data_IF_356379643980
#
_entry.id   IF_356379643980
#
_cell.length_a   1.000
_cell.length_b   1.000
_cell.length_c   1.000
_cell.angle_alpha   90.00
_cell.angle_beta   90.00
_cell.angle_gamma   90.00
#
_symmetry.space_group_name_H-M   'P 1'
#
loop_
_entity.id
_entity.type
_entity.pdbx_description
1 polymer ?
#
# COMPACT_ATOMS: atom_id res chain seq x y z
N UNK A 1 17.08 16.44 -20.79
CA UNK A 1 17.22 15.28 -22.44
C UNK A 1 17.63 14.14 -22.41
N UNK A 2 17.15 13.45 -22.93
CA UNK A 2 17.50 12.14 -22.93
C UNK A 2 17.58 11.96 -24.87
N UNK A 3 18.78 11.40 -25.17
CA UNK A 3 18.77 11.19 -26.80
C UNK A 3 18.59 12.51 -27.51
N UNK A 4 18.70 13.50 -27.56
CA UNK A 4 18.34 15.27 -27.89
C UNK A 4 16.88 15.20 -27.90
N UNK A 5 16.10 14.58 -27.40
CA UNK A 5 14.55 14.39 -26.90
C UNK A 5 14.13 15.14 -25.63
N UNK A 6 13.76 16.59 -25.74
CA UNK A 6 12.85 17.15 -24.36
C UNK A 6 11.75 16.32 -23.93
N UNK A 7 11.62 15.88 -23.03
CA UNK A 7 11.08 14.73 -22.20
C UNK A 7 10.21 16.03 -21.09
N UNK A 8 8.82 16.21 -20.87
CA UNK A 8 8.19 17.12 -20.28
C UNK A 8 7.75 15.76 -19.06
N UNK A 9 9.01 16.14 -17.57
CA UNK A 9 8.15 15.49 -16.47
C UNK A 9 7.45 16.53 -15.94
N UNK A 10 6.35 15.04 -15.18
CA UNK A 10 5.61 15.86 -14.38
C UNK A 10 5.31 14.95 -13.59
N UNK A 11 5.04 14.98 -12.20
CA UNK A 11 4.45 14.44 -10.86
C UNK A 11 3.06 13.46 -11.49
N UNK A 12 2.79 12.69 -11.24
CA UNK A 12 1.69 11.50 -11.88
C UNK A 12 0.79 11.81 -10.40
N UNK A 13 0.95 11.53 -9.37
CA UNK A 13 0.33 11.11 -8.31
C UNK A 13 1.37 11.25 -7.16
N UNK A 14 1.07 11.26 -5.86
CA UNK A 14 1.64 11.04 -4.49
C UNK A 14 1.37 10.19 -3.72
N UNK A 15 1.24 9.33 -3.79
CA UNK A 15 0.94 7.74 -3.31
C UNK A 15 1.68 7.55 -1.74
N UNK A 16 1.00 7.82 -0.33
CA UNK A 16 1.64 7.69 1.34
C UNK A 16 0.48 7.57 2.09
N UNK A 17 1.00 6.75 2.66
CA UNK A 17 0.31 6.54 4.24
C UNK A 17 -0.59 7.82 4.86
N UNK A 18 -1.78 7.45 5.48
CA UNK A 18 -2.61 8.74 5.86
C UNK A 18 -1.64 9.88 6.63
N UNK A 19 -1.00 9.71 7.13
CA UNK A 19 -0.12 10.82 8.31
C UNK A 19 1.16 11.56 7.45
N UNK A 20 1.55 10.44 6.49
CA UNK A 20 2.33 11.24 5.51
C UNK A 20 1.81 12.13 4.97
N UNK A 21 0.56 11.92 3.97
CA UNK A 21 -0.07 12.98 3.13
C UNK A 21 -0.59 14.19 3.99
N UNK A 22 -0.97 14.22 5.40
CA UNK A 22 -1.55 15.28 6.43
C UNK A 22 0.05 16.19 6.25
N UNK A 23 0.92 15.13 6.75
CA UNK A 23 2.17 16.55 6.82
C UNK A 23 3.13 16.68 5.75
N UNK A 24 2.80 16.27 4.52
CA UNK A 24 3.39 17.14 2.97
C UNK A 24 2.31 18.26 2.61
N UNK A 25 0.88 17.51 3.02
CA UNK A 25 0.22 18.72 2.71
C UNK A 25 -0.03 19.94 3.55
N UNK A 26 0.57 20.24 4.42
CA UNK A 26 0.66 20.70 5.72
C UNK A 26 -1.06 21.11 5.97
N UNK A 27 -1.45 20.14 6.27
CA UNK A 27 -2.67 19.97 6.79
C UNK A 27 -3.02 19.34 8.19
N UNK A 28 -4.21 19.37 8.53
CA UNK A 28 -4.94 18.71 9.92
C UNK A 28 -4.69 17.04 9.25
N UNK A 29 -4.48 16.64 11.28
CA UNK A 29 -4.64 15.00 10.48
C UNK A 29 -5.66 14.32 10.35
N UNK A 30 -5.79 13.01 9.67
CA UNK A 30 -7.19 12.31 9.14
C UNK A 30 -7.97 12.15 9.90
N UNK A 31 -7.43 12.23 11.59
CA UNK A 31 -8.18 11.99 13.08
C UNK A 31 -8.99 13.42 13.18
N UNK A 32 -8.85 14.44 12.48
CA UNK A 32 -9.09 15.63 13.10
C UNK A 32 -10.61 15.94 12.30
N UNK A 33 -10.92 16.71 13.27
CA UNK A 33 -12.89 16.94 12.45
C UNK A 33 -12.58 17.41 11.23
N UNK A 34 -11.77 18.61 10.34
CA UNK A 34 -11.66 18.94 8.85
C UNK A 34 -10.72 18.21 8.32
N UNK A 35 -10.63 16.72 8.47
CA UNK A 35 -9.24 15.62 8.60
C UNK A 35 -9.35 15.02 7.06
N UNK A 36 -10.40 14.63 6.17
CA UNK A 36 -10.59 14.36 5.19
C UNK A 36 -9.77 15.37 3.92
N UNK A 37 -8.87 14.44 2.76
CA UNK A 37 -8.02 15.42 2.25
C UNK A 37 -8.67 15.71 0.91
N UNK A 38 -10.05 15.15 0.80
CA UNK A 38 -10.76 15.76 -0.60
C UNK A 38 -12.25 16.42 -0.89
N UNK A 39 -13.30 15.65 0.70
CA UNK A 39 -14.20 16.65 1.15
C UNK A 39 -14.49 17.71 2.18
N UNK A 40 -15.17 18.35 1.86
CA UNK A 40 -15.02 19.44 3.13
C UNK A 40 -16.30 18.51 4.44
N UNK A 41 -16.04 17.28 4.48
CA UNK A 41 -16.76 16.33 5.57
C UNK A 41 -16.41 17.01 6.78
N UNK A 42 -17.60 17.17 7.85
CA UNK A 42 -16.89 17.42 8.82
C UNK A 42 -17.10 16.20 10.29
N UNK A 43 -15.56 15.85 10.36
CA UNK A 43 -16.11 14.42 11.57
C UNK A 43 -16.33 14.73 13.25
N UNK A 44 -17.19 14.45 13.27
CA UNK A 44 -17.89 14.42 15.04
C UNK A 44 -17.14 13.62 15.83
N UNK A 45 -16.72 13.99 17.02
CA UNK A 45 -16.00 13.58 18.13
C UNK A 45 -17.09 12.76 18.98
N UNK A 46 -16.48 11.48 19.07
CA UNK A 46 -17.10 10.25 20.23
C UNK A 46 -16.72 10.52 21.39
N UNK A 47 -17.04 11.34 22.51
CA UNK A 47 -16.48 11.36 23.76
C UNK A 47 -16.13 10.28 24.69
N UNK A 48 -16.93 9.33 24.28
CA UNK A 48 -17.23 7.63 24.88
C UNK A 48 -16.11 6.92 24.38
N UNK A 49 -15.56 7.11 23.18
CA UNK A 49 -14.58 6.01 22.36
C UNK A 49 -13.50 6.89 22.22
N UNK A 50 -13.53 8.01 22.11
CA UNK A 50 -12.66 9.36 22.02
C UNK A 50 -11.84 8.90 20.37
N UNK A 51 -13.06 8.96 19.52
CA UNK A 51 -12.20 8.45 18.07
C UNK A 51 -13.80 9.48 17.62
N UNK A 52 -12.81 10.01 16.56
CA UNK A 52 -13.47 10.65 15.04
C UNK A 52 -14.46 9.90 14.25
N UNK A 53 -15.12 10.36 14.20
CA UNK A 53 -16.45 9.67 12.79
C UNK A 53 -17.09 10.46 12.26
N UNK A 54 -17.43 9.98 10.94
CA UNK A 54 -17.93 10.47 9.91
C UNK A 54 -19.51 10.81 9.24
N UNK A 55 -20.38 11.38 9.48
CA UNK A 55 -21.39 11.60 8.92
C UNK A 55 -22.12 11.63 7.73
N UNK A 56 -22.50 10.49 6.75
CA UNK A 56 -22.63 10.61 5.69
C UNK A 56 -21.79 10.58 4.42
N UNK A 57 -22.29 10.83 3.46
CA UNK A 57 -21.24 11.35 2.16
C UNK A 57 -22.05 12.66 1.33
N UNK A 58 -20.96 12.39 0.42
CA UNK A 58 -21.24 13.82 -0.58
C UNK A 58 -21.39 14.54 0.30
N UNK A 59 -20.56 15.47 0.90
CA UNK A 59 -19.77 16.59 0.95
C UNK A 59 -19.47 17.12 -0.04
N UNK A 60 -19.04 18.82 -0.21
CA UNK A 60 -18.81 19.15 -1.01
C UNK A 60 -17.25 18.94 -1.26
N UNK A 61 -16.86 18.33 -2.31
CA UNK A 61 -15.41 18.51 -3.17
C UNK A 61 -14.16 19.61 -2.81
N UNK A 62 -13.28 19.19 -1.99
CA UNK A 62 -12.54 19.93 -2.39
C UNK A 62 -11.47 20.58 -3.85
N UNK A 63 -11.08 21.72 -3.80
CA UNK A 63 -10.68 22.07 -4.72
C UNK A 63 -8.86 23.29 -5.02
N UNK A 64 -8.55 22.64 -5.51
CA UNK A 64 -6.83 23.22 -6.05
C UNK A 64 -7.25 24.80 -5.49
N UNK A 65 -7.86 25.52 -5.92
CA UNK A 65 -8.02 26.73 -6.21
C UNK A 65 -8.53 27.12 -5.11
N UNK A 66 -9.46 26.83 -3.99
CA UNK A 66 -9.63 26.96 -2.87
C UNK A 66 -8.79 27.11 -1.80
N UNK A 67 -7.52 25.69 -1.95
CA UNK A 67 -6.95 24.75 -1.18
C UNK A 67 -5.45 26.58 -1.44
N UNK A 68 -5.31 26.73 -2.55
CA UNK A 68 -3.96 27.81 -3.15
C UNK A 68 -4.99 29.30 -2.04
N UNK A 69 -5.80 29.15 -2.43
CA UNK A 69 -6.29 30.60 -1.71
C UNK A 69 -6.70 30.73 -0.59
N UNK A 70 -6.13 29.43 0.35
CA UNK A 70 -6.42 29.65 1.89
C UNK A 70 -7.88 29.46 2.09
N UNK A 71 -8.72 28.97 1.58
CA UNK A 71 -10.05 29.29 2.04
C UNK A 71 -10.51 27.85 2.85
N UNK A 72 -9.81 27.24 3.44
CA UNK A 72 -9.73 26.05 4.27
C UNK A 72 -9.46 26.26 5.49
N UNK A 73 -9.70 27.21 6.00
CA UNK A 73 -8.74 27.75 7.68
C UNK A 73 -8.99 26.45 8.97
N UNK A 74 -10.06 25.68 8.81
CA UNK A 74 -10.05 24.61 9.39
C UNK A 74 -9.39 23.60 9.00
N UNK A 75 -8.50 23.26 7.94
CA UNK A 75 -7.92 22.07 7.11
C UNK A 75 -6.62 22.27 7.28
N UNK A 76 -6.46 23.70 6.76
CA UNK A 76 -4.68 24.25 6.68
C UNK A 76 -3.89 24.43 7.54
N UNK A 77 -3.15 23.82 8.16
CA UNK A 77 -2.41 24.50 9.41
C UNK A 77 -0.95 25.15 8.71
N UNK A 78 -0.19 25.04 7.45
CA UNK A 78 1.16 25.13 7.24
C UNK A 78 0.86 25.70 5.71
N UNK A 79 1.69 26.75 5.16
CA UNK A 79 2.44 26.27 3.65
C UNK A 79 2.68 25.12 3.36
N UNK A 80 2.79 24.96 1.92
CA UNK A 80 3.52 23.78 1.37
C UNK A 80 4.08 23.84 0.20
N UNK A 81 5.28 23.31 -0.11
CA UNK A 81 6.50 24.04 -1.47
C UNK A 81 5.10 22.98 -2.51
N UNK A 82 4.51 22.09 -2.33
CA UNK A 82 3.22 21.22 -3.40
C UNK A 82 2.33 22.37 -4.27
N UNK A 83 2.01 23.76 -3.56
CA UNK A 83 1.67 24.75 -4.60
C UNK A 83 2.68 24.73 -5.66
N UNK A 84 3.59 24.88 -5.36
CA UNK A 84 4.36 26.16 -6.18
C UNK A 84 4.73 24.91 -7.63
N UNK A 85 4.19 23.51 -7.54
CA UNK A 85 4.24 22.35 -8.80
C UNK A 85 3.48 23.10 -9.77
N UNK A 86 4.06 23.17 -10.96
CA UNK A 86 3.52 23.40 -11.80
C UNK A 86 2.43 22.23 -12.69
N UNK A 87 1.73 21.90 -13.28
CA UNK A 87 0.41 21.37 -12.99
C UNK A 87 0.55 20.10 -12.34
N UNK A 88 0.08 20.61 -11.39
CA UNK A 88 0.17 19.19 -9.73
C UNK A 88 -0.97 20.54 -8.95
N UNK A 89 -2.34 19.17 -9.08
CA UNK A 89 -3.52 19.50 -8.26
C UNK A 89 -3.52 19.04 -7.12
N UNK A 90 -2.88 19.90 -5.93
CA UNK A 90 -2.82 19.27 -4.13
C UNK A 90 -4.17 18.88 -3.72
N UNK A 91 -5.45 18.89 -4.21
CA UNK A 91 -6.40 17.94 -3.87
C UNK A 91 -6.52 16.52 -4.40
N UNK A 92 -6.36 16.66 -5.99
CA UNK A 92 -6.52 15.32 -6.59
C UNK A 92 -5.02 14.55 -7.02
N UNK A 93 -3.93 15.15 -7.02
CA UNK A 93 -2.68 14.40 -7.14
C UNK A 93 -2.20 13.93 -5.60
N UNK A 94 -2.18 14.58 -4.94
CA UNK A 94 -2.73 13.58 -3.35
C UNK A 94 -3.68 12.62 -2.94
N UNK A 95 -3.00 11.46 -3.61
CA UNK A 95 -4.26 9.98 -3.32
C UNK A 95 -4.37 10.07 -1.89
N UNK A 96 -5.95 9.38 -1.84
CA UNK A 96 -6.66 8.30 -0.59
C UNK A 96 -6.51 6.90 -0.97
N UNK A 97 -6.56 6.47 -2.06
CA UNK A 97 -7.37 5.03 -2.48
C UNK A 97 -5.87 4.19 -2.67
N UNK A 98 -5.37 4.09 -1.67
CA UNK A 98 -3.61 3.22 -1.81
C UNK A 98 -4.33 2.19 -1.47
N UNK A 99 -3.85 1.57 -2.18
CA UNK A 99 -4.56 -0.08 -2.44
C UNK A 99 -4.07 -1.13 -0.54
N UNK A 100 -2.88 -0.66 -0.69
CA UNK A 100 -2.39 -1.29 0.47
C UNK A 100 -2.85 -0.63 1.64
N UNK A 101 -2.42 0.70 1.98
CA UNK A 101 -2.41 1.59 3.32
C UNK A 101 -4.14 1.96 3.53
N UNK A 102 -5.21 1.76 2.58
CA UNK A 102 -6.75 2.32 2.71
C UNK A 102 -7.74 1.14 2.91
N UNK A 103 -7.84 0.30 1.47
CA UNK A 103 -8.21 -0.91 1.17
C UNK A 103 -7.96 -2.16 2.44
N UNK A 104 -6.44 -2.81 2.35
CA UNK A 104 -6.28 -3.88 3.11
C UNK A 104 -5.85 -3.55 4.54
N UNK A 105 -5.21 -2.48 4.98
CA UNK A 105 -4.43 -2.91 6.11
C UNK A 105 -5.67 -1.69 6.72
N UNK A 106 -6.35 -0.92 5.59
CA UNK A 106 -7.05 0.10 6.68
C UNK A 106 -8.78 -0.59 6.76
N UNK A 107 -9.46 -0.73 5.64
CA UNK A 107 -10.64 -1.30 5.91
C UNK A 107 -10.82 -2.92 5.70
N UNK A 108 -10.19 -3.69 4.97
CA UNK A 108 -10.52 -5.11 5.41
C UNK A 108 -9.92 -5.66 6.91
N UNK A 109 -8.47 -5.06 7.30
CA UNK A 109 -8.00 -5.19 8.90
C UNK A 109 -9.52 -4.99 9.65
N UNK A 110 -10.00 -3.59 9.54
CA UNK A 110 -11.05 -3.45 10.14
C UNK A 110 -12.27 -3.89 10.62
N UNK A 111 -12.74 -4.40 9.35
CA UNK A 111 -13.61 -5.83 9.64
C UNK A 111 -13.22 -7.08 9.71
N UNK A 112 -12.37 -6.60 9.47
CA UNK A 112 -12.24 -8.47 10.09
C UNK A 112 -11.68 -8.22 11.67
N UNK A 113 -11.21 -7.46 12.44
CA UNK A 113 -11.08 -7.32 14.33
C UNK A 113 -12.81 -7.20 14.48
N UNK A 114 -13.28 -6.45 13.79
CA UNK A 114 -14.71 -6.18 13.92
C UNK A 114 -15.33 -7.45 14.53
N UNK A 115 -15.33 -8.48 13.03
CA UNK A 115 -15.78 -9.87 13.43
C UNK A 115 -15.33 -10.57 14.49
N UNK A 116 -13.73 -10.84 14.40
CA UNK A 116 -13.16 -11.58 15.18
C UNK A 116 -13.28 -11.21 16.73
N UNK A 117 -12.96 -9.88 17.16
CA UNK A 117 -12.54 -9.26 18.52
C UNK A 117 -13.81 -8.39 19.00
N UNK A 118 -14.94 -8.23 18.01
CA UNK A 118 -16.40 -7.67 18.72
C UNK A 118 -16.15 -6.26 18.71
N UNK A 119 -15.18 -5.02 17.68
CA UNK A 119 -15.16 -4.30 17.60
C UNK A 119 -16.76 -3.25 17.10
N UNK A 120 -17.53 -4.26 16.88
CA UNK A 120 -18.98 -4.17 16.01
C UNK A 120 -19.93 -3.97 17.39
N UNK A 121 -19.40 -4.13 18.55
CA UNK A 121 -20.22 -5.44 19.36
C UNK A 121 -19.83 -7.06 19.31
N UNK A 122 -20.61 -7.15 20.46
CA UNK A 122 -20.62 -8.80 20.83
C UNK A 122 -21.63 -9.53 19.64
N UNK A 123 -22.86 -8.91 19.42
CA UNK A 123 -23.64 -9.39 18.38
C UNK A 123 -22.84 -10.11 17.62
N UNK A 124 -22.03 -9.26 16.60
CA UNK A 124 -22.03 -9.52 15.36
C UNK A 124 -20.29 -10.20 15.87
N UNK A 125 -19.98 -10.77 16.64
CA UNK A 125 -18.62 -11.54 16.73
C UNK A 125 -18.87 -12.75 17.02
N UNK A 126 -17.63 -13.39 15.66
CA UNK A 126 -17.59 -15.27 16.18
C UNK A 126 -17.29 -15.18 17.16
N UNK A 127 -17.78 -16.37 17.89
CA UNK A 127 -17.38 -17.44 18.76
C UNK A 127 -15.77 -18.22 18.67
N UNK A 128 -15.64 -18.33 19.85
CA UNK A 128 -13.98 -18.92 19.68
C UNK A 128 -14.15 -20.10 18.96
N UNK A 129 -14.72 -21.15 19.08
CA UNK A 129 -15.06 -22.19 17.97
C UNK A 129 -15.33 -21.84 16.90
N UNK A 130 -16.43 -20.82 16.06
CA UNK A 130 -16.22 -20.20 14.54
C UNK A 130 -14.57 -19.58 14.61
N UNK A 131 -14.00 -18.90 15.46
CA UNK A 131 -12.80 -18.43 14.77
C UNK A 131 -11.46 -19.40 14.92
N UNK A 132 -11.45 -20.77 15.69
CA UNK A 132 -11.07 -21.66 15.41
C UNK A 132 -10.91 -22.62 14.03
N UNK A 133 -12.48 -22.59 13.69
CA UNK A 133 -12.83 -23.33 12.58
C UNK A 133 -12.46 -22.35 10.92
N UNK A 134 -12.75 -21.12 11.46
CA UNK A 134 -12.37 -20.23 10.29
C UNK A 134 -10.54 -19.93 10.09
N UNK A 135 -9.71 -20.17 11.54
CA UNK A 135 -8.55 -20.56 11.27
C UNK A 135 -8.08 -21.57 10.83
N UNK A 136 -8.58 -22.68 11.21
CA UNK A 136 -8.37 -24.01 10.66
C UNK A 136 -8.51 -24.15 8.71
N UNK A 137 -9.41 -23.45 8.37
CA UNK A 137 -10.32 -22.98 6.91
C UNK A 137 -8.92 -22.85 6.42
N UNK A 138 -8.77 -21.72 6.87
CA UNK A 138 -7.10 -20.28 6.12
C UNK A 138 -6.16 -21.25 5.93
N UNK A 139 -5.98 -22.07 6.84
CA UNK A 139 -4.20 -22.58 6.96
C UNK A 139 -4.29 -23.73 5.99
N UNK A 140 -5.75 -24.01 5.53
CA UNK A 140 -5.54 -25.51 5.10
C UNK A 140 -5.94 -24.91 3.13
N UNK A 141 -6.59 -23.93 2.98
CA UNK A 141 -7.40 -23.34 2.03
C UNK A 141 -5.51 -23.50 0.81
N UNK A 142 -6.35 -23.73 -0.50
CA UNK A 142 -5.60 -24.36 -1.32
C UNK A 142 -5.96 -22.96 -1.87
N UNK A 143 -4.44 -22.23 -2.54
CA UNK A 143 -4.47 -21.20 -3.33
C UNK A 143 -3.82 -21.07 -4.75
N UNK A 144 -4.05 -20.30 -5.87
CA UNK A 144 -3.66 -20.50 -6.92
C UNK A 144 -1.44 -20.11 -6.61
N UNK A 145 -1.03 -20.42 -7.68
CA UNK A 145 0.29 -20.90 -7.95
C UNK A 145 1.03 -18.89 -7.45
N UNK A 146 -0.04 -18.09 -8.16
CA UNK A 146 0.70 -16.64 -7.82
C UNK A 146 0.65 -16.30 -6.63
N UNK A 147 0.37 -16.89 -5.61
CA UNK A 147 0.20 -16.32 -4.25
C UNK A 147 0.88 -17.29 -3.43
N UNK A 148 2.11 -16.76 -3.21
CA UNK A 148 3.42 -17.23 -2.59
C UNK A 148 3.24 -17.42 -1.12
N UNK A 149 1.92 -16.42 -0.06
CA UNK A 149 1.67 -16.54 1.08
C UNK A 149 0.50 -17.59 1.56
N UNK A 150 0.25 -18.22 2.12
CA UNK A 150 -0.97 -18.61 2.84
C UNK A 150 -1.08 -18.04 4.06
N UNK A 151 -2.37 -18.24 4.47
CA UNK A 151 -3.30 -17.28 5.18
C UNK A 151 -2.95 -17.94 6.61
N UNK A 152 -2.43 -17.64 7.79
CA UNK A 152 -2.16 -17.92 8.85
C UNK A 152 -3.45 -17.88 9.69
N UNK A 153 -3.35 -18.56 11.19
CA UNK A 153 -4.64 -18.37 11.96
C UNK A 153 -5.27 -16.87 12.12
N UNK A 154 -6.43 -16.81 12.53
CA UNK A 154 -7.01 -15.32 12.89
C UNK A 154 -6.44 -15.24 14.06
N UNK A 155 -5.71 -16.02 15.49
CA UNK A 155 -4.97 -15.57 16.39
C UNK A 155 -3.73 -14.34 16.34
N UNK A 156 -3.13 -14.75 14.80
CA UNK A 156 -2.33 -13.73 14.56
C UNK A 156 -2.38 -12.66 13.62
N UNK A 157 -4.35 -12.03 13.60
CA UNK A 157 -4.68 -11.44 12.67
C UNK A 157 -4.08 -9.73 12.63
N UNK A 158 -3.50 -9.78 14.19
CA UNK A 158 -2.50 -8.02 14.34
C UNK A 158 -1.72 -8.13 13.54
N UNK A 159 -0.69 -9.13 13.43
CA UNK A 159 0.54 -9.50 13.37
C UNK A 159 0.13 -9.33 11.38
N UNK A 160 -0.72 -9.77 10.49
CA UNK A 160 -1.11 -10.35 8.88
C UNK A 160 -0.79 -8.88 8.39
N UNK A 161 -0.02 -8.93 7.31
CA UNK A 161 0.71 -8.11 6.31
C UNK A 161 -0.55 -7.61 5.41
N UNK A 162 -0.64 -6.53 4.67
CA UNK A 162 -1.08 -6.62 3.69
C UNK A 162 -2.13 -7.63 2.68
N UNK A 163 -0.97 -8.37 2.37
CA UNK A 163 -1.16 -9.26 1.30
C UNK A 163 -1.71 -10.64 1.29
N UNK A 164 -1.54 -10.89 2.91
CA UNK A 164 -2.68 -11.59 3.66
C UNK A 164 -4.30 -10.83 3.50
N UNK A 165 -4.56 -9.32 4.25
CA UNK A 165 -5.41 -9.12 3.87
C UNK A 165 -6.07 -9.10 2.75
N UNK A 166 -5.17 -8.57 1.03
CA UNK A 166 -5.71 -8.92 0.12
C UNK A 166 -5.82 -10.18 -0.45
N UNK A 167 -4.98 -11.10 -0.03
CA UNK A 167 -5.88 -12.21 -0.14
C UNK A 167 -7.01 -13.03 0.20
N UNK A 168 -6.96 -12.64 1.41
CA UNK A 168 -8.10 -13.15 2.40
C UNK A 168 -9.64 -12.30 1.94
N UNK A 169 -9.72 -10.87 0.99
CA UNK A 169 -10.43 -10.17 0.65
C UNK A 169 -10.92 -10.53 -0.37
N UNK A 170 -9.77 -11.08 -1.61
CA UNK A 170 -10.44 -11.70 -3.08
C UNK A 170 -10.53 -13.17 -3.36
N UNK A 171 -10.15 -13.96 -1.99
CA UNK A 171 -10.35 -15.63 -2.35
C UNK A 171 -11.12 -16.29 -0.99
N UNK A 172 -10.85 -15.55 -0.13
CA UNK A 172 -10.93 -16.50 1.06
C UNK A 172 -12.73 -16.26 1.80
N UNK A 173 -12.67 -14.74 1.70
CA UNK A 173 -13.99 -13.79 2.41
C UNK A 173 -15.38 -14.08 1.71
N UNK A 174 -15.50 -14.39 0.17
CA UNK A 174 -16.80 -14.79 -0.17
C UNK A 174 -17.31 -16.38 0.10
N UNK A 175 -16.38 -16.93 0.55
CA UNK A 175 -16.82 -18.35 1.04
C UNK A 175 -16.59 -18.37 2.66
N UNK A 176 -16.21 -17.70 3.20
CA UNK A 176 -16.21 -17.69 4.65
C UNK A 176 -17.08 -16.94 5.66
N UNK A 177 -17.30 -15.84 4.69
CA UNK A 177 -18.28 -14.96 5.30
C UNK A 177 -19.96 -15.25 5.08
N UNK A 178 -20.46 -15.82 3.97
CA UNK A 178 -21.55 -16.41 3.50
C UNK A 178 -22.14 -16.82 4.41
N UNK A 179 -21.74 -17.84 5.54
CA UNK A 179 -22.79 -18.18 6.93
C UNK A 179 -22.17 -18.02 8.11
N UNK A 180 -21.11 -17.10 8.20
CA UNK A 180 -20.74 -16.56 9.37
C UNK A 180 -20.84 -15.39 9.80
N UNK A 181 -21.80 -14.64 8.99
CA UNK A 181 -22.19 -13.42 9.46
C UNK A 181 -23.53 -12.99 9.07
N UNK A 182 -24.36 -12.71 9.79
CA UNK A 182 -25.89 -12.41 9.26
C UNK A 182 -25.98 -11.92 7.80
N UNK A 183 -26.69 -12.02 7.07
CA UNK A 183 -27.20 -11.85 5.59
C UNK A 183 -27.16 -10.40 4.97
N UNK A 184 -27.92 -9.15 6.17
CA UNK A 184 -27.41 -8.23 5.90
C UNK A 184 -26.34 -7.59 5.60
N UNK A 185 -25.22 -7.76 6.26
CA UNK A 185 -23.76 -7.41 6.68
C UNK A 185 -23.22 -8.40 5.27
N UNK A 186 -23.80 -9.86 5.11
CA UNK A 186 -22.87 -10.50 4.01
C UNK A 186 -22.94 -9.43 2.66
N UNK A 187 -24.12 -8.94 2.63
CA UNK A 187 -24.64 -8.40 1.28
C UNK A 187 -24.00 -6.84 0.86
N UNK A 188 -24.25 -6.11 2.55
CA UNK A 188 -23.09 -5.39 2.44
C UNK A 188 -21.31 -5.18 2.35
N UNK A 189 -20.76 -6.44 2.51
CA UNK A 189 -19.46 -6.63 2.56
C UNK A 189 -19.72 -7.04 0.77
N UNK A 190 -20.51 -8.04 0.12
CA UNK A 190 -20.21 -7.86 -0.91
C UNK A 190 -20.41 -6.58 -1.80
N UNK A 191 -20.67 -5.60 -1.35
CA UNK A 191 -20.35 -4.39 -2.36
C UNK A 191 -19.22 -3.94 -2.39
N UNK A 192 -18.50 -3.99 -0.87
CA UNK A 192 -17.15 -3.60 -0.94
C UNK A 192 -16.09 -4.37 -1.60
N UNK A 193 -16.62 -6.17 -1.55
CA UNK A 193 -16.06 -7.27 -2.52
C UNK A 193 -16.02 -6.65 -4.05
N UNK A 194 -17.14 -6.68 -4.26
CA UNK A 194 -17.48 -6.51 -5.85
C UNK A 194 -16.51 -5.07 -6.55
N UNK A 195 -16.70 -3.40 -6.06
CA UNK A 195 -16.37 -2.51 -6.44
C UNK A 195 -14.75 -3.21 -6.36
N UNK A 196 -14.14 -2.82 -5.67
CA UNK A 196 -13.01 -3.35 -4.93
C UNK A 196 -12.35 -4.41 -6.39
N UNK A 197 -13.05 -4.94 -6.63
CA UNK A 197 -12.67 -6.02 -7.77
C UNK A 197 -12.71 -5.49 -8.76
N UNK A 198 -14.06 -5.11 -9.48
CA UNK A 198 -13.88 -4.05 -10.63
C UNK A 198 -12.84 -2.82 -10.63
N UNK A 199 -12.87 -1.95 -9.57
CA UNK A 199 -11.67 -1.43 -9.68
C UNK A 199 -10.49 -1.64 -9.48
N UNK A 200 -9.80 -2.87 -9.72
CA UNK A 200 -8.75 -3.40 -9.65
C UNK A 200 -8.13 -3.64 -11.12
N UNK A 201 -8.55 -3.40 -12.34
CA UNK A 201 -8.65 -3.60 -13.53
C UNK A 201 -8.79 -3.11 -15.09
N UNK A 202 -8.40 -2.96 -16.06
CA UNK A 202 -9.13 -2.27 -16.95
C UNK A 202 -9.98 -3.33 -17.57
N UNK A 203 -10.06 -4.17 -17.52
CA UNK A 203 -11.02 -5.37 -17.86
C UNK A 203 -12.31 -4.76 -17.47
N UNK A 204 -12.39 -4.16 -16.24
CA UNK A 204 -13.77 -3.71 -16.24
C UNK A 204 -13.98 -2.00 -16.05
N UNK A 205 -13.30 -1.71 -16.85
CA UNK A 205 -13.58 -0.68 -17.14
C UNK A 205 -14.97 0.34 -17.31
N UNK A 206 -15.29 -0.52 -18.38
CA UNK A 206 -16.73 -0.37 -18.10
C UNK A 206 -18.05 -0.79 -17.19
N UNK A 207 -17.64 -0.59 -15.64
CA UNK A 207 -18.43 -0.96 -14.68
C UNK A 207 -17.56 -0.08 -13.89
N UNK A 208 -16.39 0.66 -13.88
CA UNK A 208 -16.25 1.77 -12.72
C UNK A 208 -17.18 2.38 -12.14
N UNK A 209 -17.80 2.94 -13.12
CA UNK A 209 -19.10 3.51 -12.51
C UNK A 209 -19.92 3.01 -11.15
N UNK A 210 -20.83 2.13 -12.04
CA UNK A 210 -21.13 1.08 -11.27
C UNK A 210 -20.43 0.57 -9.91
N UNK A 211 -19.07 0.43 -10.09
CA UNK A 211 -18.43 0.43 -8.67
C UNK A 211 -18.22 1.64 -7.46
N UNK A 212 -18.18 2.77 -8.31
CA UNK A 212 -18.31 3.87 -7.39
C UNK A 212 -19.96 3.53 -6.67
N UNK A 213 -20.48 3.65 -7.23
CA UNK A 213 -22.29 3.79 -6.41
C UNK A 213 -21.98 2.80 -5.45
N UNK A 214 -21.28 1.41 -5.81
CA UNK A 214 -21.62 0.28 -4.92
C UNK A 214 -20.72 0.92 -3.35
N UNK A 215 -19.53 1.33 -3.77
CA UNK A 215 -18.73 2.15 -2.76
C UNK A 215 -19.44 3.62 -2.05
N UNK A 216 -20.49 3.78 -2.59
CA UNK A 216 -20.90 5.40 -1.69
C UNK A 216 -21.89 4.54 -1.23
N UNK A 217 -23.23 3.56 -1.75
CA UNK A 217 -23.83 2.67 -0.96
C UNK A 217 -23.03 2.04 0.77
N UNK A 218 -21.76 1.78 -0.02
CA UNK A 218 -21.11 0.88 1.07
C UNK A 218 -21.00 2.11 2.46
N UNK A 219 -20.42 2.81 2.03
CA UNK A 219 -19.73 3.90 2.67
C UNK A 219 -21.22 4.47 4.03
N UNK A 220 -22.27 4.85 3.25
CA UNK A 220 -23.59 5.48 3.76
C UNK A 220 -24.09 4.20 4.54
N UNK A 221 -24.12 2.83 4.24
CA UNK A 221 -25.08 1.91 5.08
C UNK A 221 -23.97 1.39 6.07
N UNK A 222 -22.75 1.60 5.99
CA UNK A 222 -21.64 1.33 7.55
C UNK A 222 -22.52 1.67 8.60
N UNK A 223 -22.79 2.66 9.01
CA UNK A 223 -22.85 3.33 10.57
C UNK A 223 -24.17 2.64 10.92
N UNK A 224 -24.92 2.30 9.61
CA UNK A 224 -26.20 1.81 10.15
C UNK A 224 -26.27 0.36 10.60
N UNK A 225 -25.27 -0.13 10.00
CA UNK A 225 -24.96 -1.93 9.98
C UNK A 225 -23.97 -2.21 10.73
N UNK A 226 -22.89 -1.71 11.27
CA UNK A 226 -22.35 -1.81 11.92
C UNK A 226 -21.99 -0.92 13.05
N UNK A 227 -21.99 0.02 13.26
CA UNK A 227 -22.36 1.33 14.45
C UNK A 227 -21.71 2.93 13.91
N UNK A 228 -22.46 3.62 14.28
CA UNK A 228 -21.99 5.21 13.52
C UNK A 228 -20.77 5.60 14.28
N UNK A 229 -20.22 5.31 15.20
CA UNK A 229 -19.06 6.02 16.17
C UNK A 229 -17.84 5.42 15.64
N UNK A 230 -17.88 3.96 14.76
CA UNK A 230 -16.79 3.10 13.88
C UNK A 230 -16.93 3.99 12.42
N UNK A 231 -17.21 4.72 12.01
CA UNK A 231 -17.37 5.41 10.47
C UNK A 231 -15.80 6.12 10.63
N UNK A 232 -15.06 5.33 10.77
CA UNK A 232 -13.21 6.32 10.37
C UNK A 232 -13.49 6.61 9.34
N UNK A 233 -11.97 7.61 9.53
CA UNK A 233 -11.65 8.38 8.03
C UNK A 233 -11.23 7.48 6.57
N UNK A 234 -10.88 6.05 7.34
CA UNK A 234 -10.36 4.73 6.64
C UNK A 234 -11.83 4.34 5.40
N UNK A 235 -13.07 4.49 6.31
CA UNK A 235 -14.69 4.29 5.53
C UNK A 235 -14.89 5.05 4.85
N UNK A 236 -14.80 6.13 5.67
CA UNK A 236 -15.22 7.41 5.08
C UNK A 236 -14.61 7.89 3.62
N UNK A 237 -13.20 7.65 3.47
CA UNK A 237 -12.65 7.78 2.72
C UNK A 237 -12.88 6.63 1.26
N UNK A 238 -13.25 5.89 0.99
CA UNK A 238 -13.86 4.92 0.71
C UNK A 238 -14.50 5.44 -1.07
N UNK A 239 -15.60 6.11 -0.63
CA UNK A 239 -16.45 6.93 -1.80
C UNK A 239 -15.01 7.72 -2.46
N UNK A 240 -14.03 8.16 -2.02
CA UNK A 240 -12.94 8.73 -3.09
C UNK A 240 -12.43 7.99 -3.90
N UNK A 241 -12.61 6.67 -4.10
CA UNK A 241 -11.46 5.29 -4.62
C UNK A 241 -12.09 5.33 -6.22
N UNK A 242 -13.54 5.95 -6.83
CA UNK A 242 -13.79 5.91 -7.77
C UNK A 242 -13.08 7.46 -8.95
N UNK A 243 -13.46 8.27 -8.21
CA UNK A 243 -12.77 9.21 -8.99
C UNK A 243 -11.12 8.93 -8.86
N UNK A 244 -10.54 8.73 -8.17
CA UNK A 244 -9.40 8.40 -8.19
C UNK A 244 -8.48 7.48 -9.25
N UNK A 245 -9.82 6.02 -9.34
CA UNK A 245 -9.43 5.33 -10.70
C UNK A 245 -9.64 5.85 -11.60
N UNK A 246 -10.52 6.54 -11.77
CA UNK A 246 -10.93 7.81 -13.28
C UNK A 246 -9.72 7.99 -13.36
N UNK A 247 -9.21 8.98 -12.71
CA UNK A 247 -7.72 9.91 -13.09
C UNK A 247 -6.36 9.04 -13.11
N UNK A 248 -6.35 8.18 -12.13
CA UNK A 248 -4.98 7.50 -12.75
C UNK A 248 -4.92 5.98 -13.14
N UNK A 249 -5.85 5.19 -13.36
CA UNK A 249 -6.17 4.39 -13.51
C UNK A 249 -6.10 3.48 -12.33
N UNK A 250 -6.43 1.60 -12.60
CA UNK A 250 -6.64 0.81 -11.40
C UNK A 250 -5.82 0.89 -10.30
N UNK A 251 -6.40 -0.06 -9.61
CA UNK A 251 -5.56 0.22 -7.67
C UNK A 251 -4.79 -0.35 -7.77
N UNK A 252 -4.20 -0.95 -8.35
CA UNK A 252 -2.85 -1.43 -8.83
C UNK A 252 -1.90 -0.56 -9.13
N UNK A 253 -2.55 0.73 -10.07
CA UNK A 253 -1.36 1.56 -10.49
C UNK A 253 -1.07 2.61 -9.27
N UNK A 254 -1.75 2.87 -8.57
CA UNK A 254 -1.93 3.79 -7.36
C UNK A 254 -1.40 3.59 -6.09
N UNK A 255 -0.83 2.20 -6.53
CA UNK A 255 -1.14 0.94 -4.96
C UNK A 255 0.62 1.79 -3.91
N UNK A 256 0.63 1.45 -2.85
CA UNK A 256 1.76 1.72 -2.56
C UNK A 256 2.63 0.54 -2.30
N UNK A 257 2.27 -0.98 -2.12
CA UNK A 257 2.80 -2.22 -2.20
C UNK A 257 4.29 -2.17 -3.14
N UNK A 258 4.51 -1.81 -4.37
CA UNK A 258 6.20 -1.99 -4.87
C UNK A 258 6.87 -1.05 -4.25
N UNK A 259 6.91 0.30 -3.69
CA UNK A 259 7.08 1.10 -2.51
C UNK A 259 7.59 0.23 -1.65
N UNK A 260 6.53 0.09 -0.82
CA UNK A 260 7.15 -0.50 0.37
C UNK A 260 7.90 -1.95 0.71
N UNK A 261 7.83 -2.50 -0.39
CA UNK A 261 8.75 -3.59 -0.48
C UNK A 261 9.76 -3.50 -0.88
N UNK A 262 10.34 -1.95 -2.25
CA UNK A 262 11.53 -1.82 -2.34
C UNK A 262 11.71 -1.20 -1.06
N UNK A 263 11.55 -0.19 -0.20
CA UNK A 263 11.87 0.20 0.82
C UNK A 263 12.46 -0.80 2.27
N UNK A 264 11.66 -2.07 2.41
CA UNK A 264 11.95 -3.21 3.30
C UNK A 264 13.51 -3.08 2.59
N UNK A 265 14.04 -3.00 1.22
CA UNK A 265 15.42 -3.86 0.59
C UNK A 265 16.08 -2.38 1.46
N UNK A 266 15.90 -1.32 0.70
CA UNK A 266 16.37 -0.47 1.55
C UNK A 266 17.04 -0.47 2.70
N UNK A 267 15.81 -0.43 3.71
CA UNK A 267 16.19 -1.02 5.28
C UNK A 267 17.10 -1.62 5.76
N UNK A 268 17.06 -2.87 4.94
CA UNK A 268 18.35 -3.88 4.99
C UNK A 268 19.64 -3.56 4.51
N UNK A 269 19.52 -2.26 4.15
CA UNK A 269 21.38 -1.91 3.90
C UNK A 269 21.66 -0.82 5.26
N UNK A 270 20.84 -0.16 5.79
CA UNK A 270 21.26 0.57 7.05
C UNK A 270 21.95 -1.03 8.21
N UNK A 271 22.11 -0.22 8.81
CA UNK A 271 22.67 -0.64 10.29
C UNK A 271 22.27 0.15 11.41
N UNK A 272 22.50 1.17 11.17
CA UNK A 272 21.66 2.24 12.09
C UNK A 272 21.21 3.36 11.94
N UNK A 273 20.34 4.45 12.70
CA UNK A 273 19.83 5.62 12.73
C UNK A 273 20.46 6.82 12.16
N UNK A 274 22.14 6.40 12.24
CA UNK A 274 22.70 7.57 11.83
C UNK A 274 23.43 7.53 10.63
N UNK A 275 23.32 8.74 10.09
CA UNK A 275 24.12 8.85 8.40
C UNK A 275 23.75 8.02 7.43
N UNK A 276 22.01 7.68 7.66
CA UNK A 276 21.38 6.59 6.93
C UNK A 276 21.72 6.53 5.65
N UNK A 277 21.45 8.14 4.61
CA UNK A 277 21.82 8.11 3.58
C UNK A 277 23.10 7.70 2.88
N UNK A 278 24.30 8.38 3.92
CA UNK A 278 25.95 7.99 3.51
C UNK A 278 26.14 6.13 3.98
N UNK A 279 25.11 5.35 4.71
CA UNK A 279 25.55 4.30 4.57
C UNK A 279 24.55 3.90 3.67
N UNK A 280 23.33 3.84 2.77
CA UNK A 280 22.60 3.71 1.72
C UNK A 280 24.03 3.74 0.47
N UNK A 281 23.92 5.02 0.21
CA UNK A 281 25.33 4.85 -0.78
C UNK A 281 26.49 4.27 -0.78
N UNK A 282 26.98 3.91 0.31
CA UNK A 282 28.49 3.08 0.37
C UNK A 282 27.81 2.29 0.41
N UNK A 283 26.80 1.49 0.87
CA UNK A 283 26.60 0.09 0.37
C UNK A 283 25.94 -0.02 -0.81
N UNK A 284 25.68 0.54 -1.80
CA UNK A 284 25.10 0.55 -3.18
C UNK A 284 26.31 0.83 -4.29
N UNK A 285 27.22 1.88 -4.10
CA UNK A 285 28.80 1.75 -3.99
C UNK A 285 29.40 0.26 -4.34
N UNK A 286 29.46 -0.08 -2.76
CA UNK A 286 30.01 -1.52 -2.78
C UNK A 286 29.94 -2.75 -3.54
N UNK A 287 27.87 -2.80 -3.56
CA UNK A 287 27.89 -3.82 -4.62
C UNK A 287 27.52 -3.30 -6.02
N UNK A 288 27.92 -2.74 -6.29
CA UNK A 288 28.00 -2.39 -8.26
C UNK A 288 29.91 -2.66 -8.34
N UNK A 289 31.07 -2.12 -7.50
CA UNK A 289 32.25 -2.38 -7.24
C UNK A 289 32.07 -3.82 -7.69
N UNK A 290 31.62 -4.99 -6.73
CA UNK A 290 31.58 -6.00 -6.35
C UNK A 290 31.37 -6.84 -7.47
N UNK A 291 30.27 -6.27 -7.98
CA UNK A 291 29.24 -6.94 -9.72
C UNK A 291 30.23 -6.66 -10.38
N UNK A 292 30.88 -5.33 -10.71
CA UNK A 292 31.83 -5.29 -11.69
C UNK A 292 33.13 -6.31 -11.97
N UNK A 293 33.80 -6.40 -10.39
CA UNK A 293 34.89 -6.86 -10.19
C UNK A 293 34.36 -8.95 -10.69
N UNK A 294 33.33 -9.12 -10.41
CA UNK A 294 32.14 -10.29 -10.58
C UNK A 294 32.64 -10.12 -12.50
N UNK A 295 31.71 -9.55 -13.03
CA UNK A 295 32.09 -9.83 -14.73
C UNK A 295 33.38 -9.29 -15.66
N UNK A 296 34.32 -9.06 -14.41
CA UNK A 296 35.53 -8.48 -15.10
C UNK A 296 35.85 -10.57 -15.24
N UNK A 297 36.28 -11.26 -13.65
CA UNK A 297 36.63 -12.39 -13.60
C UNK A 297 35.65 -13.70 -14.18
N UNK A 298 34.76 -13.49 -15.07
CA UNK A 298 34.10 -14.25 -15.69
C UNK A 298 34.53 -13.67 -17.02
N UNK A 299 34.62 -12.56 -17.84
CA UNK A 299 35.29 -12.27 -18.99
C UNK A 299 36.55 -12.80 -19.08
N UNK A 300 37.39 -12.82 -18.34
CA UNK A 300 38.68 -13.90 -18.34
C UNK A 300 38.47 -15.03 -19.83
N UNK A 301 39.21 -14.76 -20.86
CA UNK A 301 39.63 -15.59 -21.75
C UNK A 301 40.52 -16.01 -21.45
N UNK A 302 40.60 -17.69 -20.95
CA UNK A 302 41.74 -18.42 -21.02
C UNK A 302 42.29 -18.72 -22.44
N UNK A 303 43.38 -18.79 -22.38
CA UNK A 303 44.37 -19.36 -21.16
C UNK A 303 45.00 -17.59 -21.37
N UNK A 304 45.11 -17.38 -19.92
CA UNK A 304 46.10 -15.81 -19.60
C UNK A 304 47.50 -16.63 -18.93
N UNK A 305 47.81 -15.84 -19.72
CA UNK A 305 49.54 -15.73 -19.04
C UNK A 305 49.66 -14.45 -18.41
N UNK A 306 50.07 -14.93 -17.04
CA UNK A 306 50.49 -14.14 -15.44
C UNK A 306 52.20 -14.14 -15.84
N UNK A 307 52.56 -12.88 -15.16
CA UNK A 307 54.16 -12.78 -15.04
C UNK A 307 54.04 -12.24 -13.31
N UNK A 308 54.82 -13.15 -13.07
CA UNK A 308 55.19 -12.42 -11.42
C UNK A 308 56.42 -12.67 -11.31
N UNK A 309 57.43 -11.58 -11.61
CA UNK A 309 58.72 -11.17 -11.12
C UNK A 309 59.21 -12.14 -12.36
N UNK A 310 60.43 -13.14 -11.86
CA UNK A 310 60.66 -14.25 -12.91
C UNK A 310 60.16 -15.94 -13.46
N UNK A 311 58.77 -15.52 -12.56
CA UNK A 311 57.96 -16.96 -12.73
C UNK A 311 56.68 -16.51 -14.25
N UNK A 312 56.50 -17.43 -14.67
CA UNK A 312 55.76 -17.16 -15.59
C UNK A 312 54.53 -18.30 -15.32
N UNK A 313 53.51 -18.17 -15.03
CA UNK A 313 51.86 -18.88 -14.87
C UNK A 313 51.43 -18.48 -16.07
N UNK A 314 50.74 -19.79 -16.31
CA UNK A 314 49.40 -20.33 -17.53
C UNK A 314 48.74 -20.49 -17.01
N UNK A 315 47.23 -19.83 -16.65
CA UNK A 315 45.89 -20.29 -16.42
C UNK A 315 45.27 -20.53 -17.48
N UNK A 316 44.97 -21.93 -17.10
CA UNK A 316 44.11 -22.25 -18.80
C UNK A 316 42.30 -22.45 -18.09
N UNK A 317 42.00 -21.97 -16.85
CA UNK A 317 40.48 -22.14 -16.33
C UNK A 317 40.74 -21.66 -14.80
N UNK A 318 39.62 -21.44 -14.36
CA UNK A 318 39.25 -20.43 -12.57
C UNK A 318 40.85 -20.97 -11.99
N UNK A 319 40.53 -22.75 -11.70
CA UNK A 319 40.87 -23.23 -10.58
C UNK A 319 42.29 -24.32 -11.38
N UNK A 320 42.96 -23.76 -12.54
CA UNK A 320 43.79 -24.45 -12.77
C UNK A 320 45.15 -23.63 -13.69
N UNK A 321 46.38 -24.10 -13.26
CA UNK A 321 47.29 -23.13 -13.77
C UNK A 321 48.47 -24.06 -13.56
N UNK A 322 49.31 -23.70 -15.17
CA UNK A 322 50.67 -24.54 -15.23
C UNK A 322 51.86 -23.52 -14.52
N UNK A 323 52.40 -23.44 -13.93
CA UNK A 323 53.84 -23.13 -13.87
C UNK A 323 55.04 -23.95 -14.46
N UNK A 324 56.15 -23.13 -14.25
CA UNK A 324 57.59 -23.79 -14.51
C UNK A 324 58.43 -24.26 -13.54
N UNK A 325 58.19 -25.91 -13.85
CA UNK A 325 58.82 -26.54 -12.54
C UNK A 325 60.04 -25.81 -12.29
N UNK A 326 60.80 -25.46 -10.87
CA UNK A 326 62.33 -25.26 -10.57
C UNK A 326 62.85 -26.77 -10.70
N UNK A 327 64.25 -26.32 -11.54
CA UNK A 327 64.94 -27.26 -11.20
C UNK A 327 65.67 -27.03 -10.18
N UNK A 328 65.51 -28.23 -9.36
CA UNK A 328 66.60 -28.75 -8.31
C UNK A 328 67.45 -29.12 -8.42
#
# INVERSE_FOLDING_TARGET
>A
MLNESKYKLRIRAIIADSPARAFIKGVVSFNATSGCLKCEAVATHDSVTNRMYFDGINALKRTDIKFRNMEYPSHIKNPTPLIDLINFDIIQDVIVSDRLHLIDLGLMKKLLNGWCRGLFGYRTKWSIKEINEISMFLENMQLPSEIHRQLRSLKYLHYWKGTELRTFLHYASIVILKDRIPDYMYKHFMLFFCAITLLSSYAYEQHWELAGQMLDTFVNEFGDIYDKSIVSSNVHNIQHVYDEVCRFGPLEEISSYPFENHLQRIKRLLRSGSRSLEQVVNRLTERRLCKQAKEKNHNKRYPILITKGHDIEIHLKPDFMLKKGGEK
#
